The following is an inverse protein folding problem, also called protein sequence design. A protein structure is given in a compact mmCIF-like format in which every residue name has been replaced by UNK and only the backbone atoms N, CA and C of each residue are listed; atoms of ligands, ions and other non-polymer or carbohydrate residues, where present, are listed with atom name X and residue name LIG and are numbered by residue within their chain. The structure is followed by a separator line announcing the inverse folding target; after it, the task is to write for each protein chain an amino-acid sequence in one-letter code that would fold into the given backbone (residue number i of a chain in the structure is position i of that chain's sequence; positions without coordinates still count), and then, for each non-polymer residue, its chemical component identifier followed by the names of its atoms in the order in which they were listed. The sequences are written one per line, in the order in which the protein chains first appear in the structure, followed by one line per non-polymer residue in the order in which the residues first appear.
data_IF_767994415957
#
_entry.id   IF_767994415957
#
_cell.length_a   1.000
_cell.length_b   1.000
_cell.length_c   1.000
_cell.angle_alpha   90.00
_cell.angle_beta   90.00
_cell.angle_gamma   90.00
#
_symmetry.space_group_name_H-M   'P 1'
#
loop_
_entity.id
_entity.type
_entity.pdbx_description
1 polymer ?
#
# COMPACT_ATOMS: atom_id res chain seq x y z
N UNK A 1 -10.52 -6.63 -3.10
CA UNK A 1 -12.35 -6.68 -3.64
C UNK A 1 -12.93 -8.14 -3.45
N UNK A 2 -11.94 -9.19 -3.46
CA UNK A 2 -12.04 -10.86 -3.23
C UNK A 2 -11.68 -10.56 -1.80
N UNK A 3 -11.04 -10.32 -0.99
CA UNK A 3 -10.55 -10.54 0.21
C UNK A 3 -11.87 -9.89 0.87
N UNK A 4 -12.35 -8.44 0.51
CA UNK A 4 -13.13 -8.21 1.22
C UNK A 4 -14.87 -8.54 1.07
N UNK A 5 -14.98 -9.61 0.06
CA UNK A 5 -16.39 -10.42 -0.08
C UNK A 5 -16.21 -11.47 0.65
N UNK A 6 -15.16 -12.11 0.73
CA UNK A 6 -14.59 -13.45 1.78
C UNK A 6 -14.88 -13.04 3.20
N UNK A 7 -14.34 -11.64 3.72
CA UNK A 7 -14.72 -11.24 4.50
C UNK A 7 -16.58 -11.02 5.21
N UNK A 8 -16.65 -10.38 4.34
CA UNK A 8 -18.24 -9.89 4.15
C UNK A 8 -19.06 -11.35 4.39
N UNK A 9 -18.59 -12.04 4.20
CA UNK A 9 -19.53 -13.96 4.31
C UNK A 9 -18.86 -14.31 5.11
N UNK A 10 -17.78 -14.23 5.84
CA UNK A 10 -17.66 -14.50 7.88
C UNK A 10 -18.45 -13.79 8.57
N UNK A 11 -18.74 -12.31 8.21
CA UNK A 11 -18.68 -11.84 9.18
C UNK A 11 -20.53 -11.90 9.60
N UNK A 12 -21.19 -12.12 7.94
CA UNK A 12 -22.71 -12.75 8.09
C UNK A 12 -22.66 -13.54 9.04
N UNK A 13 -21.88 -14.86 8.70
CA UNK A 13 -22.04 -16.05 9.15
C UNK A 13 -21.86 -15.93 10.70
N UNK A 14 -20.51 -15.11 11.43
CA UNK A 14 -20.91 -14.78 13.51
C UNK A 14 -21.41 -13.65 13.28
N UNK A 15 -21.89 -12.64 12.74
CA UNK A 15 -23.00 -11.68 13.27
C UNK A 15 -22.47 -10.45 13.24
N UNK A 16 -20.98 -10.66 12.92
CA UNK A 16 -20.34 -9.16 13.41
C UNK A 16 -20.90 -8.05 12.81
N UNK A 17 -21.12 -6.09 13.20
CA UNK A 17 -21.47 -6.00 12.66
C UNK A 17 -20.57 -4.52 11.14
N UNK A 18 -20.49 -5.48 10.32
CA UNK A 18 -19.67 -5.15 8.95
C UNK A 18 -20.54 -4.91 8.32
N UNK A 19 -20.76 -3.70 7.42
CA UNK A 19 -21.67 -3.68 6.39
C UNK A 19 -20.15 -4.32 5.17
N UNK A 20 -21.29 -4.38 3.97
CA UNK A 20 -20.10 -4.22 2.81
C UNK A 20 -19.05 -3.78 2.35
N UNK A 21 -19.12 -2.08 2.18
CA UNK A 21 -18.57 -1.24 2.41
C UNK A 21 -17.09 -1.23 3.35
N UNK A 22 -17.54 -1.58 4.72
CA UNK A 22 -16.35 -1.87 5.47
C UNK A 22 -15.46 -2.79 5.10
N UNK A 23 -16.45 -3.76 4.94
CA UNK A 23 -15.10 -5.56 4.29
C UNK A 23 -14.46 -4.92 3.33
N UNK A 24 -15.19 -3.93 1.76
CA UNK A 24 -14.48 -3.76 1.09
C UNK A 24 -13.09 -2.48 1.12
N UNK A 25 -13.82 -1.91 1.78
CA UNK A 25 -12.59 -0.76 2.65
C UNK A 25 -11.38 -1.82 3.18
N UNK A 26 -11.69 -2.58 4.24
CA UNK A 26 -10.87 -3.81 4.94
C UNK A 26 -10.24 -4.52 3.41
N UNK A 27 -10.27 -4.55 2.67
CA UNK A 27 -10.04 -5.11 1.06
C UNK A 27 -9.12 -4.41 0.73
N UNK A 28 -9.07 -2.86 0.54
CA UNK A 28 -8.22 -2.10 0.53
C UNK A 28 -7.26 -1.97 1.01
N UNK A 29 -7.12 -1.93 2.53
CA UNK A 29 -6.08 -1.82 3.14
C UNK A 29 -4.77 -2.81 3.12
N UNK A 30 -5.42 -4.10 3.07
CA UNK A 30 -4.32 -4.89 2.41
C UNK A 30 -4.28 -5.60 1.47
N UNK A 31 -4.86 -4.42 0.23
CA UNK A 31 -4.43 -4.86 -0.78
C UNK A 31 -3.11 -4.36 -1.20
N UNK A 32 -2.44 -3.30 -0.89
CA UNK A 32 -0.62 -2.69 -0.85
C UNK A 32 -0.10 -3.57 -0.86
N UNK A 33 1.22 -4.04 -1.10
CA UNK A 33 2.37 -4.95 -0.90
C UNK A 33 3.47 -3.91 -1.10
N UNK A 34 5.04 -4.83 -0.36
CA UNK A 34 5.99 -4.36 -0.54
C UNK A 34 6.89 -5.77 -1.43
N UNK A 35 7.21 -5.47 -2.44
CA UNK A 35 7.60 -6.32 -3.21
C UNK A 35 9.40 -6.57 -2.97
N UNK A 36 9.76 -4.80 -2.48
CA UNK A 36 11.19 -4.86 -2.54
C UNK A 36 11.64 -5.60 -1.21
N UNK A 37 11.68 -6.35 -0.49
CA UNK A 37 11.68 -6.90 0.64
C UNK A 37 11.55 -8.51 0.01
N UNK A 38 10.76 -9.05 -0.82
CA UNK A 38 11.02 -9.99 -1.46
C UNK A 38 11.85 -10.24 -2.59
N UNK A 39 11.62 -9.43 -3.61
CA UNK A 39 12.73 -9.38 -5.07
C UNK A 39 14.25 -9.26 -4.44
N UNK A 40 14.56 -8.41 -3.49
CA UNK A 40 16.05 -8.24 -3.05
C UNK A 40 16.21 -9.33 -2.36
N UNK A 41 15.31 -10.40 -1.61
CA UNK A 41 15.83 -11.71 -1.23
C UNK A 41 16.03 -12.73 -2.53
N UNK A 42 15.25 -12.65 -3.72
CA UNK A 42 14.76 -13.59 -4.79
C UNK A 42 15.63 -13.53 -5.76
N UNK A 43 16.37 -12.29 -6.23
CA UNK A 43 17.40 -11.91 -7.02
C UNK A 43 18.40 -12.20 -6.37
N UNK A 44 18.74 -13.04 -5.53
CA UNK A 44 20.01 -13.10 -4.64
C UNK A 44 19.99 -15.02 -5.26
N UNK A 45 18.91 -15.48 -5.40
CA UNK A 45 18.54 -17.02 -5.71
C UNK A 45 18.69 -16.97 -7.52
N UNK A 46 18.67 -15.59 -7.95
CA UNK A 46 18.39 -16.25 -9.37
C UNK A 46 17.06 -15.59 -9.58
N UNK A 47 16.09 -15.10 -9.59
CA UNK A 47 14.91 -14.89 -9.98
C UNK A 47 15.27 -14.13 -10.95
N UNK A 48 14.43 -14.73 -12.26
CA UNK A 48 14.86 -13.90 -14.01
C UNK A 48 14.34 -12.75 -13.80
N UNK A 49 14.89 -12.11 -14.82
CA UNK A 49 14.32 -10.21 -14.67
C UNK A 49 13.10 -9.95 -15.19
N UNK A 50 12.33 -10.66 -15.84
CA UNK A 50 11.68 -10.45 -16.41
C UNK A 50 10.42 -10.48 -15.48
N UNK A 51 10.23 -11.93 -14.66
CA UNK A 51 9.61 -11.94 -13.51
C UNK A 51 9.53 -10.89 -12.25
N UNK A 52 10.89 -10.46 -11.95
CA UNK A 52 11.17 -9.44 -10.80
C UNK A 52 10.54 -7.85 -10.94
N UNK A 53 10.87 -7.96 -12.73
CA UNK A 53 10.22 -6.23 -13.27
C UNK A 53 8.63 -6.89 -13.21
N UNK A 54 7.88 -7.33 -13.29
CA UNK A 54 6.17 -8.03 -13.03
C UNK A 54 5.83 -7.39 -11.95
N UNK A 55 6.85 -7.57 -10.64
CA UNK A 55 6.40 -8.06 -9.12
C UNK A 55 6.76 -6.43 -8.69
N UNK A 56 7.62 -5.93 -8.95
CA UNK A 56 7.84 -4.70 -8.78
C UNK A 56 6.94 -3.73 -9.28
N UNK A 57 6.39 -3.76 -10.60
CA UNK A 57 5.64 -3.21 -11.40
C UNK A 57 3.87 -3.70 -10.45
N UNK A 58 3.87 -4.47 -10.31
CA UNK A 58 2.26 -4.74 -9.90
C UNK A 58 2.22 -4.32 -8.42
N UNK A 59 3.31 -4.32 -7.44
CA UNK A 59 2.93 -3.50 -6.19
C UNK A 59 3.52 -1.74 -6.10
N UNK A 60 3.53 -1.22 -7.23
CA UNK A 60 4.19 -0.12 -7.61
C UNK A 60 2.45 0.14 -7.58
N UNK A 61 1.93 -0.04 -8.90
CA UNK A 61 0.33 -0.05 -9.03
C UNK A 61 -0.48 0.10 -7.71
N UNK A 62 -0.37 -0.88 -7.21
CA UNK A 62 -1.33 -1.58 -6.15
C UNK A 62 -1.49 -1.38 -4.93
N UNK A 63 -0.15 0.06 -4.48
CA UNK A 63 -0.21 0.96 -3.56
C UNK A 63 -1.18 1.74 -4.02
N UNK A 64 -0.99 2.63 -5.24
CA UNK A 64 -1.60 3.69 -5.36
C UNK A 64 -3.39 3.39 -5.77
N UNK A 65 -3.68 1.92 -6.34
CA UNK A 65 -5.03 1.96 -6.38
C UNK A 65 -5.27 1.41 -4.83
N UNK A 66 -4.79 0.82 -4.14
CA UNK A 66 -5.19 0.43 -3.06
C UNK A 66 -4.99 1.35 -2.19
N UNK A 67 -4.81 2.37 -2.15
CA UNK A 67 -5.31 3.90 -1.61
C UNK A 67 -6.22 4.61 -1.90
N UNK A 68 -6.31 4.46 -3.38
CA UNK A 68 -7.76 5.27 -4.09
C UNK A 68 -8.90 4.62 -3.81
N UNK A 69 -8.87 2.90 -3.78
CA UNK A 69 -10.27 2.25 -3.16
C UNK A 69 -10.07 2.41 -2.03
N UNK A 70 -9.41 2.16 -1.46
CA UNK A 70 -9.75 3.19 0.60
C UNK A 70 -10.19 3.93 0.47
N UNK A 71 -10.20 5.19 -0.06
CA UNK A 71 -10.93 6.61 0.04
C UNK A 71 -12.41 6.26 -0.69
N UNK A 72 -12.48 5.55 -1.69
CA UNK A 72 -13.89 5.13 -2.18
C UNK A 72 -14.58 4.65 -1.43
N UNK A 73 -13.97 3.14 -0.90
CA UNK A 73 -14.94 2.15 -0.21
C UNK A 73 -15.12 3.50 1.32
N UNK A 74 -14.47 4.22 2.07
CA UNK A 74 -14.05 4.66 3.05
C UNK A 74 -15.09 6.24 3.13
N UNK A 75 -15.20 6.77 1.36
CA UNK A 75 -15.91 7.42 1.72
C UNK A 75 -17.68 6.52 1.72
N UNK A 76 -17.94 5.60 1.16
CA UNK A 76 -18.79 5.24 1.21
C UNK A 76 -19.88 5.14 2.37
N UNK A 77 -18.75 4.40 3.31
CA UNK A 77 -18.77 4.46 4.77
C UNK A 77 -19.40 5.73 5.33
N UNK A 78 -18.46 6.61 4.96
CA UNK A 78 -19.31 8.34 5.37
C UNK A 78 -20.44 8.81 5.05
N UNK A 79 -20.64 8.41 3.58
CA UNK A 79 -21.84 8.22 3.24
C UNK A 79 -23.25 7.78 3.75
N UNK A 80 -22.86 6.92 4.54
CA UNK A 80 -23.97 5.78 5.04
C UNK A 80 -24.24 6.77 6.55
N UNK A 81 -23.68 7.62 6.89
CA UNK A 81 -23.68 8.85 7.45
C UNK A 81 -24.61 10.07 7.54
N UNK A 82 -24.80 10.01 5.81
CA UNK A 82 -25.91 10.96 5.32
C UNK A 82 -25.52 12.14 4.44
N UNK A 83 -23.96 11.84 3.94
CA UNK A 83 -23.17 12.92 3.13
C UNK A 83 -23.22 12.17 1.08
N UNK A 84 -23.91 12.85 0.69
CA UNK A 84 -24.03 12.01 -0.80
C UNK A 84 -23.12 11.54 -1.46
N UNK A 85 -22.41 9.84 -1.99
CA UNK A 85 -21.39 9.18 -2.00
C UNK A 85 -20.77 10.17 -3.37
N UNK A 86 -21.03 11.07 -4.42
CA UNK A 86 -20.12 11.57 -5.35
C UNK A 86 -19.73 13.25 -5.00
N UNK A 87 -20.51 13.33 -4.03
CA UNK A 87 -19.53 14.92 -3.27
C UNK A 87 -18.51 14.54 -2.40
N UNK A 88 -18.66 13.32 -1.61
CA UNK A 88 -17.49 12.89 -0.73
C UNK A 88 -16.24 12.36 -1.53
N UNK A 89 -16.73 11.38 -2.73
CA UNK A 89 -15.56 10.75 -3.40
C UNK A 89 -14.72 12.23 -4.42
N UNK A 90 -15.71 13.35 -4.90
CA UNK A 90 -14.89 14.59 -5.84
C UNK A 90 -13.85 15.00 -4.60
N UNK A 91 -15.04 15.16 -3.54
CA UNK A 91 -14.05 15.76 -2.35
C UNK A 91 -12.61 15.31 -1.88
N UNK A 92 -12.41 14.04 -1.71
CA UNK A 92 -11.39 12.97 -1.24
C UNK A 92 -10.44 13.13 -2.13
N UNK A 93 -11.17 12.06 -3.41
CA UNK A 93 -10.11 12.53 -4.60
C UNK A 93 -9.73 13.34 -5.56
N UNK A 94 -10.78 14.12 -5.70
CA UNK A 94 -10.20 15.31 -7.17
C UNK A 94 -9.45 16.42 -5.74
N UNK A 95 -9.86 16.35 -4.39
CA UNK A 95 -9.35 17.83 -3.52
C UNK A 95 -8.20 17.11 -3.41
N UNK A 96 -7.41 15.95 -3.27
CA UNK A 96 -6.32 15.43 -3.11
C UNK A 96 -5.06 15.30 -4.12
N UNK A 97 -5.82 14.83 -5.55
CA UNK A 97 -5.08 15.15 -7.00
C UNK A 97 -4.85 16.43 -7.35
N UNK A 98 -5.77 17.55 -6.97
CA UNK A 98 -5.26 18.76 -6.97
C UNK A 98 -4.85 19.79 -6.26
N UNK A 99 -4.43 19.10 -5.07
CA UNK A 99 -3.79 19.73 -3.94
C UNK A 99 -2.45 19.29 -4.76
N UNK A 100 -2.26 17.93 -4.60
CA UNK A 100 -1.31 17.62 -4.68
C UNK A 100 -0.65 17.88 -6.05
N UNK A 101 -1.20 17.75 -6.80
CA UNK A 101 -0.30 18.38 -8.58
C UNK A 101 -0.18 19.75 -8.26
N UNK A 102 -0.88 20.91 -7.60
CA UNK A 102 -0.58 22.46 -7.45
C UNK A 102 0.55 22.39 -6.88
N UNK A 103 0.64 22.03 -5.74
CA UNK A 103 2.13 21.93 -4.54
C UNK A 103 2.84 21.42 -5.54
N UNK A 104 3.00 20.56 -5.76
CA UNK A 104 4.18 19.88 -6.63
C UNK A 104 5.28 20.73 -7.75
N UNK A 105 4.01 21.07 -8.79
CA UNK A 105 4.00 22.02 -9.93
C UNK A 105 5.07 23.41 -8.99
N UNK A 106 4.05 23.48 -8.05
CA UNK A 106 5.36 24.84 -7.69
C UNK A 106 6.78 24.91 -6.74
N UNK A 107 7.03 23.66 -6.34
CA UNK A 107 7.99 23.12 -5.41
C UNK A 107 9.15 22.23 -6.49
N UNK A 108 8.31 21.93 -7.26
CA UNK A 108 9.74 21.32 -8.66
C UNK A 108 9.89 22.57 -9.37
N UNK A 109 9.01 24.01 -9.83
CA UNK A 109 9.83 25.01 -10.23
C UNK A 109 11.24 25.61 -8.64
N UNK A 110 11.01 25.75 -7.58
CA UNK A 110 12.23 26.07 -6.72
C UNK A 110 13.10 24.50 -6.43
N UNK A 111 12.61 23.60 -6.59
CA UNK A 111 13.81 22.10 -6.64
C UNK A 111 14.75 22.54 -7.93
N UNK A 112 13.97 23.01 -8.96
CA UNK A 112 15.14 22.73 -10.31
C UNK A 112 15.52 23.97 -10.13
N UNK A 113 14.97 25.30 -9.67
CA UNK A 113 16.24 26.22 -8.98
C UNK A 113 17.18 25.99 -8.42
N UNK A 114 17.21 24.85 -7.83
CA UNK A 114 18.02 24.77 -6.59
C UNK A 114 19.51 23.92 -6.76
N UNK A 115 20.69 24.61 -6.33
CA UNK A 115 21.66 24.11 -6.67
C UNK A 115 22.27 22.80 -5.88
N UNK A 116 22.00 23.24 -4.35
CA UNK A 116 22.56 22.97 -3.45
C UNK A 116 21.82 21.54 -2.84
N UNK A 117 22.05 20.07 -3.01
CA UNK A 117 21.32 18.93 -2.40
C UNK A 117 20.42 19.36 -1.40
N UNK A 118 21.02 20.05 -0.44
CA UNK A 118 20.19 20.01 1.00
C UNK A 118 19.09 21.32 0.58
N UNK A 119 19.21 22.23 -0.20
CA UNK A 119 18.00 22.79 -0.34
C UNK A 119 16.77 21.85 -1.63
N UNK A 120 17.00 20.74 -1.76
CA UNK A 120 16.07 20.10 -2.81
C UNK A 120 15.81 18.79 -1.89
N UNK A 121 16.71 18.19 -0.89
CA UNK A 121 15.98 17.97 -0.18
C UNK A 121 14.59 18.17 1.15
N UNK A 122 15.08 19.69 1.70
CA UNK A 122 13.96 20.90 2.03
C UNK A 122 12.97 21.00 1.60
N UNK A 123 13.19 21.29 -0.23
CA UNK A 123 11.93 21.57 -0.85
C UNK A 123 11.10 20.15 -1.03
N UNK A 124 11.81 19.17 -1.10
CA UNK A 124 11.12 17.66 -1.39
C UNK A 124 9.77 17.35 0.11
N UNK A 125 10.77 17.59 0.99
CA UNK A 125 10.03 17.42 2.64
C UNK A 125 8.83 18.39 2.60
N UNK A 126 9.09 19.36 2.39
CA UNK A 126 8.30 20.81 2.40
C UNK A 126 7.10 21.06 1.47
N UNK A 127 7.14 20.11 0.37
CA UNK A 127 6.10 19.78 -0.74
C UNK A 127 5.24 18.42 -0.62
N UNK A 128 6.03 17.68 0.36
CA UNK A 128 4.77 16.34 1.05
C UNK A 128 4.20 17.23 2.17
N UNK A 129 4.91 17.62 2.75
CA UNK A 129 4.55 17.98 4.05
C UNK A 129 3.07 18.94 3.82
N UNK A 130 3.07 19.74 3.39
CA UNK A 130 2.12 21.26 2.95
C UNK A 130 0.85 20.45 2.26
N UNK A 131 1.25 19.53 0.99
CA UNK A 131 0.62 18.72 0.44
C UNK A 131 -0.73 17.92 1.65
N UNK A 132 -0.20 17.54 2.13
CA UNK A 132 -0.39 16.36 3.10
C UNK A 132 -1.40 17.44 4.25
N UNK A 133 -0.87 18.61 4.55
CA UNK A 133 -1.46 19.43 5.42
C UNK A 133 -2.62 20.32 5.07
N UNK A 134 -2.66 20.60 3.71
CA UNK A 134 -3.66 21.29 3.00
C UNK A 134 -4.80 20.59 3.04
N UNK A 135 -4.72 19.10 2.48
CA UNK A 135 -5.25 18.01 2.23
C UNK A 135 -6.13 17.89 3.88
N UNK A 136 -5.72 17.51 5.11
CA UNK A 136 -6.25 17.72 6.31
C UNK A 136 -7.52 19.02 6.41
N UNK A 137 -6.60 20.36 5.84
CA UNK A 137 -7.46 21.36 6.23
C UNK A 137 -8.96 21.50 5.42
N UNK A 138 -8.77 20.92 4.17
CA UNK A 138 -9.83 20.67 2.79
C UNK A 138 -10.41 19.83 3.25
N UNK A 139 -10.55 18.38 4.40
CA UNK A 139 -10.59 17.43 4.79
C UNK A 139 -10.92 16.73 3.31
N UNK A 140 -9.55 16.43 2.66
CA UNK A 140 -9.08 15.62 1.59
C UNK A 140 -8.03 14.61 1.88
N UNK A 141 -7.82 13.66 1.27
CA UNK A 141 -6.99 12.55 1.59
C UNK A 141 -5.41 13.31 1.62
N UNK A 142 -4.66 13.74 2.83
CA UNK A 142 -3.30 13.78 2.60
C UNK A 142 -2.47 12.60 2.19
N UNK A 143 -2.68 11.39 2.42
CA UNK A 143 -1.80 10.10 1.72
C UNK A 143 -1.98 9.99 0.09
N UNK A 144 -2.91 10.38 -0.51
CA UNK A 144 -3.10 10.59 -1.88
C UNK A 144 -2.27 11.82 -2.41
N UNK A 145 -2.57 12.95 -1.72
CA UNK A 145 -1.80 14.08 -1.99
C UNK A 145 -0.61 13.63 -2.00
N UNK A 146 0.03 13.23 -0.93
CA UNK A 146 1.95 12.91 -0.93
C UNK A 146 2.36 11.80 -1.49
N UNK A 147 1.40 11.00 -2.32
CA UNK A 147 1.49 9.88 -3.74
C UNK A 147 1.55 10.26 -5.15
N UNK A 148 0.44 11.10 -5.85
CA UNK A 148 0.85 12.05 -6.32
C UNK A 148 1.64 13.17 -6.34
N UNK A 149 2.23 13.63 -4.88
CA UNK A 149 3.58 14.47 -5.57
C UNK A 149 4.62 13.72 -5.32
N UNK A 150 4.77 12.70 -4.76
CA UNK A 150 5.84 11.96 -5.64
C UNK A 150 5.98 11.34 -7.20
N UNK A 151 4.79 10.95 -7.55
CA UNK A 151 4.75 10.62 -8.60
C UNK A 151 5.08 11.34 -10.00
N UNK A 152 3.87 12.77 -9.62
CA UNK A 152 4.59 13.65 -10.39
C UNK A 152 5.96 14.10 -10.27
N UNK A 153 6.30 14.45 -9.56
CA UNK A 153 7.47 15.10 -8.94
C UNK A 153 9.07 14.51 -9.60
N UNK A 154 8.58 12.55 -9.88
CA UNK A 154 9.69 11.68 -10.26
C UNK A 154 9.16 12.14 -11.73
N UNK A 155 8.11 12.38 -12.47
CA UNK A 155 7.96 12.78 -13.93
C UNK A 155 8.41 13.85 -14.50
N UNK A 156 8.03 15.43 -13.58
CA UNK A 156 8.72 16.58 -13.67
C UNK A 156 10.17 16.69 -13.66
N UNK A 157 10.77 15.73 -12.67
CA UNK A 157 12.36 15.06 -12.56
C UNK A 157 12.76 14.75 -14.01
N UNK A 158 12.06 13.55 -14.45
CA UNK A 158 12.29 12.89 -15.79
C UNK A 158 12.87 13.29 -17.06
N UNK A 159 11.23 14.65 -17.13
CA UNK A 159 11.33 15.46 -18.38
C UNK A 159 12.29 16.59 -18.44
N UNK A 160 12.61 16.93 -16.94
CA UNK A 160 13.64 18.14 -16.81
C UNK A 160 15.24 17.44 -17.16
N UNK A 161 15.27 16.07 -16.77
CA UNK A 161 16.83 15.68 -17.66
C UNK A 161 16.87 15.52 -19.07
N UNK A 162 15.72 14.83 -19.51
CA UNK A 162 15.53 14.43 -20.86
C UNK A 162 15.18 15.92 -21.88
N UNK A 163 15.48 17.06 -20.73
CA UNK A 163 15.56 18.26 -21.86
C UNK A 163 16.89 18.76 -21.75
N UNK A 164 17.65 17.75 -20.98
CA UNK A 164 19.41 18.75 -20.68
C UNK A 164 19.41 19.07 -19.32
N UNK A 165 18.31 19.10 -18.44
CA UNK A 165 18.81 20.06 -17.14
C UNK A 165 19.96 18.56 -16.13
N UNK A 166 21.26 18.85 -16.28
CA UNK A 166 21.93 18.03 -15.50
C UNK A 166 21.62 18.47 -13.82
N UNK A 167 20.77 18.10 -13.13
CA UNK A 167 20.63 17.61 -11.89
C UNK A 167 21.63 16.95 -11.14
N UNK A 168 22.72 17.44 -10.25
CA UNK A 168 23.33 16.33 -9.14
C UNK A 168 22.25 15.94 -8.54
N UNK A 169 21.68 14.86 -7.92
CA UNK A 169 20.78 14.64 -6.98
C UNK A 169 21.53 13.28 -6.49
N UNK A 170 22.77 13.31 -6.29
CA UNK A 170 23.73 12.67 -5.34
C UNK A 170 22.97 12.97 -3.78
N UNK A 171 23.16 13.60 -3.33
CA UNK A 171 22.63 13.71 -1.81
C UNK A 171 21.37 13.80 -1.59
N UNK A 172 20.51 14.08 -2.91
CA UNK A 172 18.67 13.67 -2.70
C UNK A 172 18.25 12.02 -2.57
N UNK A 173 19.24 11.31 -3.58
CA UNK A 173 18.49 10.15 -3.54
C UNK A 173 19.22 9.31 -2.52
N UNK A 174 20.18 9.51 -2.37
CA UNK A 174 21.30 9.22 -0.87
C UNK A 174 20.30 9.33 0.55
N UNK A 175 19.65 10.60 0.29
CA UNK A 175 18.73 11.24 1.40
C UNK A 175 17.48 9.95 1.22
N UNK A 176 16.73 9.72 0.75
CA UNK A 176 15.54 8.97 0.23
C UNK A 176 15.77 8.33 0.74
N UNK A 177 16.71 6.88 -0.14
CA UNK A 177 17.00 5.84 0.18
C UNK A 177 17.39 5.68 1.88
N UNK A 178 17.99 6.42 3.19
CA UNK A 178 18.36 6.45 4.02
C UNK A 178 16.78 6.22 4.78
N UNK A 179 16.07 7.83 3.85
CA UNK A 179 14.69 8.03 4.65
C UNK A 179 13.54 6.02 4.43
N UNK A 180 13.91 5.76 4.08
CA UNK A 180 13.00 4.50 3.23
C UNK A 180 13.10 3.41 4.05
N UNK A 181 14.98 3.50 4.08
CA UNK A 181 15.04 2.47 5.35
C UNK A 181 14.93 2.44 6.53
N UNK A 182 14.91 3.49 6.99
CA UNK A 182 14.91 4.24 8.59
C UNK A 182 12.95 3.94 8.81
N UNK A 183 12.24 4.83 7.61
CA UNK A 183 11.30 4.08 8.32
C UNK A 183 10.47 2.77 8.21
N UNK A 184 10.78 2.08 7.50
CA UNK A 184 10.72 0.63 7.08
C UNK A 184 11.16 0.18 8.42
N UNK A 185 12.29 0.07 8.73
CA UNK A 185 12.88 -0.53 10.21
C UNK A 185 11.64 0.18 11.32
N UNK A 186 11.98 1.48 11.65
CA UNK A 186 10.79 2.30 12.80
C UNK A 186 9.49 1.61 12.30
N UNK A 187 8.64 1.00 11.36
CA UNK A 187 7.89 0.17 10.54
C UNK A 187 7.79 -1.34 11.68
N UNK A 188 8.86 -1.75 11.38
CA UNK A 188 9.25 -3.21 11.59
C UNK A 188 9.02 -3.24 13.27
N UNK A 189 9.77 -2.05 14.13
CA UNK A 189 9.53 -2.29 15.33
C UNK A 189 8.36 -1.72 15.84
N UNK A 190 7.52 -1.21 15.25
CA UNK A 190 6.65 -0.98 15.79
C UNK A 190 5.56 -2.21 15.22
N UNK A 191 5.42 -2.62 14.35
CA UNK A 191 4.64 -4.20 14.19
C UNK A 191 5.15 -4.92 15.28
N UNK A 192 6.77 -4.98 15.84
CA UNK A 192 7.01 -5.95 16.86
C UNK A 192 6.34 -5.43 18.21
N UNK A 193 6.43 -4.33 18.46
CA UNK A 193 5.66 -3.75 19.56
C UNK A 193 4.37 -3.79 19.63
N UNK A 194 3.36 -3.88 18.81
CA UNK A 194 1.81 -3.96 18.05
C UNK A 194 1.55 -5.31 18.58
N UNK A 195 2.62 -6.58 18.43
CA UNK A 195 2.43 -7.51 18.36
C UNK A 195 1.40 -8.29 19.92
N UNK A 196 2.74 -7.53 20.87
CA UNK A 196 1.65 -7.65 22.15
C UNK A 196 0.52 -7.51 22.49
N UNK A 197 0.11 -6.65 21.88
CA UNK A 197 -1.36 -5.66 22.33
C UNK A 197 -2.50 -6.94 21.38
N UNK A 198 -2.25 -7.46 20.18
CA UNK A 198 -2.91 -8.40 19.38
C UNK A 198 -2.86 -10.07 20.69
N UNK A 199 -2.51 -10.24 21.05
CA UNK A 199 -2.83 -11.63 22.03
C UNK A 199 -3.12 -11.45 23.06
N UNK A 200 -3.30 -9.77 23.41
CA UNK A 200 -4.50 -9.99 24.62
C UNK A 200 -6.10 -9.56 24.39
N UNK A 201 -6.97 -9.69 22.16
CA UNK A 201 -7.70 -9.07 22.57
C UNK A 201 -8.44 -10.97 22.65
N UNK A 202 -9.78 -10.83 23.46
CA UNK A 202 -10.25 -11.84 23.40
C UNK A 202 -11.17 -11.89 21.70
N UNK A 203 -11.16 -13.08 21.26
CA UNK A 203 -12.16 -14.04 20.03
C UNK A 203 -11.10 -13.22 18.49
N UNK A 204 -10.20 -12.10 18.74
CA UNK A 204 -9.32 -11.97 17.54
C UNK A 204 -8.28 -12.72 17.01
N UNK A 205 -7.68 -13.88 17.87
CA UNK A 205 -6.80 -15.43 17.07
C UNK A 205 -7.30 -15.64 16.35
N UNK A 206 -8.76 -16.00 16.23
CA UNK A 206 -9.45 -16.91 15.31
C UNK A 206 -9.98 -16.04 14.06
N UNK A 207 -10.11 -14.81 14.41
CA UNK A 207 -10.52 -13.87 13.06
C UNK A 207 -9.37 -13.24 12.62
N UNK A 208 -8.31 -13.35 12.91
CA UNK A 208 -6.83 -13.21 12.59
C UNK A 208 -6.23 -14.26 11.70
N UNK A 209 -6.28 -15.16 12.21
CA UNK A 209 -6.41 -16.72 11.66
C UNK A 209 -7.24 -16.46 10.21
N UNK A 210 -8.30 -16.46 10.30
CA UNK A 210 -9.33 -16.39 9.16
C UNK A 210 -8.90 -15.17 7.98
N UNK A 211 -8.31 -14.47 8.78
CA UNK A 211 -8.34 -12.90 7.82
C UNK A 211 -7.21 -13.36 6.98
N UNK A 212 -6.35 -14.05 7.76
CA UNK A 212 -4.41 -14.30 7.13
C UNK A 212 -5.17 -15.39 5.59
N UNK A 213 -6.16 -16.52 6.31
CA UNK A 213 -6.28 -17.53 5.07
C UNK A 213 -7.11 -16.94 4.48
N UNK A 214 -8.45 -15.71 4.26
CA UNK A 214 -9.04 -15.00 3.42
C UNK A 214 -8.03 -14.25 2.71
N UNK A 215 -7.18 -13.75 2.85
CA UNK A 215 -6.25 -13.00 2.77
C UNK A 215 -5.43 -13.63 1.37
N UNK A 216 -4.45 -14.56 1.72
CA UNK A 216 -3.94 -15.58 0.64
C UNK A 216 -4.59 -16.04 -0.19
N UNK A 217 -5.94 -17.06 0.29
CA UNK A 217 -7.30 -17.15 -0.75
C UNK A 217 -7.31 -16.03 -1.76
N UNK A 218 -7.59 -15.20 -1.02
CA UNK A 218 -7.96 -13.18 -2.12
C UNK A 218 -6.87 -13.31 -2.82
N UNK A 219 -5.71 -13.51 -2.75
CA UNK A 219 -4.57 -12.66 -3.58
C UNK A 219 -4.38 -14.48 -4.18
N UNK A 220 -4.52 -15.13 -3.98
CA UNK A 220 -3.74 -16.02 -4.63
C UNK A 220 -5.11 -16.43 -6.17
N UNK A 221 -6.42 -16.14 -5.82
CA UNK A 221 -7.90 -16.57 -6.63
C UNK A 221 -7.60 -15.17 -7.98
N UNK A 222 -7.49 -13.72 -6.76
CA UNK A 222 -6.88 -12.87 -8.02
C UNK A 222 -5.94 -12.90 -9.06
N UNK A 223 -4.77 -13.74 -8.80
CA UNK A 223 -4.10 -13.35 -9.39
C UNK A 223 -3.78 -14.59 -10.55
N UNK A 224 -4.39 -15.52 -9.71
CA UNK A 224 -5.11 -17.13 -10.55
C UNK A 224 -6.05 -16.13 -12.05
N UNK A 225 -6.79 -15.74 -11.20
CA UNK A 225 -7.51 -15.28 -12.29
C UNK A 225 -6.73 -14.02 -13.54
N UNK A 226 -6.57 -13.28 -13.12
CA UNK A 226 -5.45 -12.54 -13.85
C UNK A 226 -4.16 -13.49 -15.24
N UNK A 227 -4.13 -14.13 -14.63
CA UNK A 227 -3.19 -15.16 -15.35
C UNK A 227 -3.90 -15.54 -16.48
N UNK A 228 -5.50 -15.69 -16.59
CA UNK A 228 -6.12 -16.04 -17.63
C UNK A 228 -6.51 -14.57 -18.84
N UNK A 229 -6.15 -13.58 -18.45
CA UNK A 229 -5.79 -12.66 -19.31
C UNK A 229 -4.33 -11.91 -19.31
N UNK A 230 -3.68 -12.87 -18.82
CA UNK A 230 -2.28 -12.31 -19.42
C UNK A 230 -2.26 -13.65 -20.21
N UNK A 231 -1.43 -13.19 -21.59
CA UNK A 231 -1.27 -13.98 -22.52
C UNK A 231 0.02 -15.44 -21.96
N UNK A 232 1.26 -15.47 -22.54
CA UNK A 232 2.50 -15.73 -22.31
C UNK A 232 2.74 -15.31 -21.08
N UNK A 233 2.81 -16.48 -19.99
CA UNK A 233 3.62 -16.27 -18.83
C UNK A 233 4.93 -15.99 -19.10
N UNK A 234 5.70 -15.31 -18.24
CA UNK A 234 7.42 -15.05 -18.43
C UNK A 234 8.06 -16.29 -18.02
N UNK A 235 9.15 -16.33 -17.95
CA UNK A 235 10.10 -17.24 -17.44
C UNK A 235 9.68 -18.30 -17.72
N UNK A 236 8.87 -19.29 -18.48
CA UNK A 236 8.45 -20.78 -18.32
C UNK A 236 7.54 -21.04 -17.32
N UNK A 237 6.91 -20.33 -16.61
CA UNK A 237 6.22 -20.85 -15.15
C UNK A 237 4.99 -21.02 -15.69
N UNK A 238 4.49 -22.33 -15.19
CA UNK A 238 2.93 -22.57 -15.06
C UNK A 238 2.35 -21.66 -14.16
N UNK A 239 0.85 -21.31 -14.68
CA UNK A 239 0.07 -20.24 -14.31
C UNK A 239 -0.20 -20.47 -12.30
N UNK A 240 -0.40 -21.40 -12.73
CA UNK A 240 -0.32 -21.81 -11.20
C UNK A 240 1.15 -21.47 -10.09
N UNK A 241 2.05 -21.98 -10.46
CA UNK A 241 3.44 -21.75 -10.00
C UNK A 241 3.62 -20.00 -9.82
N UNK A 242 3.47 -19.04 -11.57
CA UNK A 242 3.70 -18.00 -11.03
C UNK A 242 2.70 -17.27 -9.61
N UNK A 243 1.49 -17.87 -10.24
CA UNK A 243 0.05 -17.14 -9.13
C UNK A 243 0.42 -17.55 -7.62
N UNK A 244 1.24 -18.53 -7.59
CA UNK A 244 1.64 -19.24 -5.85
C UNK A 244 2.97 -18.24 -5.51
N UNK A 245 3.61 -17.89 -6.88
CA UNK A 245 4.91 -17.27 -6.20
C UNK A 245 4.68 -16.08 -5.93
N UNK A 246 4.04 -15.12 -6.97
CA UNK A 246 2.95 -13.45 -6.43
C UNK A 246 2.59 -13.67 -5.33
N UNK A 247 1.58 -14.66 -4.75
CA UNK A 247 1.33 -14.82 -3.70
C UNK A 247 1.73 -14.75 -2.43
N UNK A 248 3.27 -15.67 -2.58
CA UNK A 248 3.93 -15.54 -1.26
C UNK A 248 5.04 -14.46 -1.17
N UNK A 249 5.18 -14.08 -2.45
CA UNK A 249 6.18 -12.54 -2.71
C UNK A 249 5.52 -11.72 -2.04
N UNK A 250 4.25 -11.56 -2.10
CA UNK A 250 3.57 -10.30 -1.82
C UNK A 250 3.59 -9.97 -0.62
N UNK A 251 4.51 -9.65 0.61
CA UNK A 251 4.67 -9.27 1.34
C UNK A 251 3.67 -8.13 2.11
N UNK A 252 3.54 -7.66 2.82
CA UNK A 252 2.55 -6.72 3.00
C UNK A 252 3.31 -5.58 4.09
N UNK A 253 3.36 -4.02 3.86
CA UNK A 253 3.98 -3.36 4.31
C UNK A 253 3.34 -2.09 5.46
N UNK A 254 4.20 -1.57 5.88
CA UNK A 254 3.48 -0.41 7.13
C UNK A 254 2.31 0.60 6.68
N UNK A 255 2.22 0.71 4.76
CA UNK A 255 1.09 1.63 4.26
C UNK A 255 -0.24 0.86 4.97
N UNK A 256 -0.51 -0.62 5.06
CA UNK A 256 -1.35 -0.89 5.48
C UNK A 256 -1.84 -0.58 6.94
N UNK A 257 -0.89 -1.01 7.69
CA UNK A 257 -1.42 -0.45 9.10
C UNK A 257 -1.54 1.34 9.38
N UNK A 258 -1.09 2.27 8.29
CA UNK A 258 -1.41 3.60 8.41
C UNK A 258 -3.04 3.91 7.93
N UNK A 259 -3.21 3.14 6.97
CA UNK A 259 -4.67 3.46 6.15
C UNK A 259 -5.60 2.58 7.47
N UNK A 260 -5.00 1.44 8.00
CA UNK A 260 -6.35 0.90 9.65
C UNK A 260 -6.70 1.63 10.76
N UNK A 261 -5.51 2.51 10.96
CA UNK A 261 -5.09 3.53 12.09
C UNK A 261 -6.02 4.55 11.38
N UNK A 262 -5.95 5.32 10.10
CA UNK A 262 -6.97 6.36 9.54
C UNK A 262 -8.31 5.86 9.54
N UNK A 263 -8.87 4.63 10.19
CA UNK A 263 -10.21 4.09 9.72
C UNK A 263 -11.34 4.63 11.51
N UNK A 264 -10.15 5.45 12.18
CA UNK A 264 -10.24 5.65 13.48
C UNK A 264 -11.32 6.14 13.75
N UNK A 265 -11.71 7.04 13.56
CA UNK A 265 -12.85 8.67 13.05
C UNK A 265 -14.11 7.88 12.41
N UNK A 266 -14.04 7.03 11.98
CA UNK A 266 -14.82 6.98 10.82
C UNK A 266 -15.65 4.93 11.12
N UNK A 267 -15.34 4.38 12.09
CA UNK A 267 -15.69 3.14 12.41
C UNK A 267 -15.90 3.26 14.03
N UNK A 268 -16.68 2.57 14.36
CA UNK A 268 -17.06 2.05 16.28
C UNK A 268 -16.11 1.94 16.50
N UNK A 269 -15.61 1.83 17.70
CA UNK A 269 -14.50 1.46 18.45
C UNK A 269 -14.31 0.02 18.34
N UNK A 270 -15.51 -0.94 18.50
CA UNK A 270 -15.30 -2.49 18.15
C UNK A 270 -14.80 -2.72 16.94
N UNK A 271 -15.47 -2.66 16.06
CA UNK A 271 -15.15 -2.52 14.75
C UNK A 271 -13.62 -2.26 14.41
N UNK A 272 -13.31 -1.31 14.73
CA UNK A 272 -11.69 -0.37 14.47
C UNK A 272 -10.99 -1.55 14.93
N UNK A 273 -11.04 -2.04 16.71
CA UNK A 273 -10.01 -3.11 17.19
C UNK A 273 -10.10 -4.23 16.11
N UNK A 274 -11.03 -4.77 15.37
CA UNK A 274 -11.11 -5.46 14.54
C UNK A 274 -10.26 -5.46 13.89
N UNK A 275 -10.69 -4.65 12.90
CA UNK A 275 -10.05 -4.00 11.52
C UNK A 275 -8.39 -3.76 11.76
N UNK A 276 -8.14 -3.25 12.65
CA UNK A 276 -6.98 -3.42 12.76
C UNK A 276 -6.03 -4.19 13.63
N UNK A 277 -6.98 -5.23 14.81
CA UNK A 277 -6.07 -6.78 14.64
C UNK A 277 -5.99 -7.22 13.60
N UNK A 278 -6.95 -7.47 12.82
CA UNK A 278 -6.67 -8.42 11.27
C UNK A 278 -5.53 -7.72 10.47
N UNK A 279 -5.38 -6.52 10.27
CA UNK A 279 -4.69 -5.67 9.56
C UNK A 279 -2.97 -6.48 9.61
N UNK A 280 -2.75 -6.30 11.23
CA UNK A 280 -1.62 -6.12 12.22
C UNK A 280 -1.24 -7.70 11.64
N UNK A 281 -2.44 -9.06 11.86
CA UNK A 281 -1.85 -9.98 11.95
C UNK A 281 -1.31 -10.52 10.48
N UNK A 282 -2.63 -9.85 9.09
CA UNK A 282 -1.92 -10.16 8.06
C UNK A 282 -0.41 -9.37 7.85
N UNK A 283 -0.24 -8.54 8.51
CA UNK A 283 1.24 -7.44 8.08
C UNK A 283 2.28 -8.62 8.61
N UNK A 284 2.10 -9.11 9.95
CA UNK A 284 3.25 -9.93 10.77
C UNK A 284 3.17 -11.11 9.57
N UNK A 285 2.02 -11.68 9.65
CA UNK A 285 2.49 -13.37 9.04
C UNK A 285 2.90 -12.92 7.70
N UNK A 286 2.62 -12.05 6.99
CA UNK A 286 3.13 -11.79 5.34
C UNK A 286 4.62 -11.43 5.87
N UNK A 287 4.89 -10.53 6.49
CA UNK A 287 6.16 -10.11 6.88
C UNK A 287 7.40 -11.71 7.50
N UNK A 288 7.08 -11.87 8.49
CA UNK A 288 7.78 -12.75 9.40
C UNK A 288 7.56 -14.09 8.73
N UNK A 289 6.66 -14.64 8.64
CA UNK A 289 6.13 -16.15 8.02
C UNK A 289 6.83 -15.95 6.36
N UNK A 290 5.88 -14.96 5.53
CA UNK A 290 6.04 -15.38 4.37
C UNK A 290 7.76 -14.68 4.05
N UNK A 291 8.10 -13.96 4.54
CA UNK A 291 9.41 -13.78 4.46
C UNK A 291 10.59 -14.19 4.55
N UNK A 292 10.51 -14.77 5.43
CA UNK A 292 11.38 -16.05 5.97
C UNK A 292 11.19 -17.29 5.32
N UNK A 293 10.18 -17.58 4.32
CA UNK A 293 10.05 -18.97 3.62
C UNK A 293 10.31 -18.83 2.12
N UNK A 294 10.16 -17.30 2.31
CA UNK A 294 10.05 -17.01 0.71
C UNK A 294 11.50 -17.86 -0.17
N UNK A 295 12.65 -18.04 0.54
CA UNK A 295 13.72 -18.70 -0.50
C UNK A 295 13.08 -20.33 -0.48
N UNK A 296 12.60 -20.85 0.62
CA UNK A 296 12.24 -22.10 0.06
C UNK A 296 11.15 -22.65 -0.97
N UNK A 297 10.02 -21.63 -0.71
CA UNK A 297 9.11 -21.74 -1.69
C UNK A 297 9.59 -21.12 -3.36
N UNK A 298 10.35 -20.43 -3.21
CA UNK A 298 10.71 -20.26 -4.78
C UNK A 298 11.45 -21.31 -4.99
N UNK A 299 12.38 -21.85 -4.27
CA UNK A 299 13.03 -23.46 -4.45
C UNK A 299 12.58 -24.69 -5.17
N UNK A 300 10.89 -24.57 -4.51
CA UNK A 300 10.05 -25.39 -4.95
C UNK A 300 9.23 -25.25 -6.09
N UNK A 301 9.15 -23.99 -6.45
CA UNK A 301 8.53 -23.67 -7.43
C UNK A 301 9.30 -23.57 -8.93
N UNK A 302 10.63 -23.50 -8.45
CA UNK A 302 11.40 -23.88 -10.16
C UNK A 302 11.31 -24.76 -10.45
#
# INVERSE_FOLDING_TARGET
VFYGLLFYGMSCITGLPFSLPMCLMFGSIVAPTDPIAATSILKKFGLPKDTGFLIEGESLLNDGVGVALFVCFSGIVKAEEGEGFFAVMFRELFGAVLIGAVVTIIFFFIFRRSEDGKRRIFVSLLSVALAYWLCEVFSCSGAIASVVCGVLFSTLRKRAEDAGDQMDLAEFDSFWDIMDNLLNSVLYVLLGLSFIRILQMPNVLKLSVAAVIFNLAGRFSSLFASTFLMGQIPDGFTRTRFASLLTWGGLRGGLCIALAMSCKPMLDAEVYHIVLGCTYAIVFFTTVVQGLTMKKVYEKLR
#
